data_IF_293055275460
#
_entry.id   IF_293055275460
#
_cell.length_a   1.000
_cell.length_b   1.000
_cell.length_c   1.000
_cell.angle_alpha   90.00
_cell.angle_beta   90.00
_cell.angle_gamma   90.00
#
_symmetry.space_group_name_H-M   'P 1'
#
loop_
_entity.id
_entity.type
_entity.pdbx_description
1 polymer ?
#
# COMPACT_ATOMS: atom_id res chain seq x y z
N UNK A 1 13.29 -13.98 -6.93
CA UNK A 1 12.90 -14.30 -8.23
C UNK A 1 11.95 -13.18 -8.11
N UNK A 2 11.92 -12.16 -9.35
CA UNK A 2 10.81 -11.07 -9.28
C UNK A 2 9.50 -12.40 -10.05
N UNK A 3 8.31 -12.32 -9.77
CA UNK A 3 7.01 -12.89 -10.40
C UNK A 3 6.86 -12.74 -11.41
N UNK A 4 7.22 -13.44 -12.30
CA UNK A 4 7.54 -13.07 -14.03
C UNK A 4 5.99 -12.92 -14.95
N UNK A 5 5.27 -12.89 -13.95
CA UNK A 5 3.93 -12.86 -13.73
C UNK A 5 2.79 -11.48 -13.01
N UNK A 6 4.34 -11.03 -12.44
CA UNK A 6 3.85 -9.65 -11.60
C UNK A 6 3.74 -8.48 -12.21
N UNK A 7 2.89 -7.81 -12.68
CA UNK A 7 2.85 -6.09 -13.92
C UNK A 7 1.82 -5.78 -13.42
N UNK A 8 1.80 -4.68 -12.20
CA UNK A 8 1.23 -3.75 -11.68
C UNK A 8 1.17 -2.64 -12.06
N UNK A 9 2.11 -2.25 -12.67
CA UNK A 9 2.83 -1.00 -13.89
C UNK A 9 2.37 -1.44 -15.72
N UNK A 10 1.79 -2.53 -15.81
CA UNK A 10 1.75 -3.08 -17.02
C UNK A 10 3.12 -3.51 -17.78
N UNK A 11 3.22 -4.14 -19.32
CA UNK A 11 3.92 -3.62 -19.58
C UNK A 11 4.18 -3.03 -21.28
N UNK A 12 4.99 -3.22 -21.96
CA UNK A 12 4.91 -2.31 -23.45
C UNK A 12 4.63 -1.04 -23.66
N UNK A 13 4.02 -0.73 -24.83
CA UNK A 13 4.16 1.01 -25.38
C UNK A 13 3.49 1.87 -24.46
N UNK A 14 2.52 0.96 -23.33
CA UNK A 14 1.60 1.76 -22.73
C UNK A 14 1.80 1.57 -21.05
N UNK A 15 3.16 0.88 -20.95
CA UNK A 15 3.26 0.73 -19.18
C UNK A 15 3.45 2.50 -18.76
N UNK A 16 2.95 2.02 -17.08
CA UNK A 16 2.82 3.02 -16.28
C UNK A 16 3.95 4.18 -15.99
N UNK A 17 3.99 5.59 -16.94
CA UNK A 17 5.20 6.00 -16.86
C UNK A 17 5.71 6.52 -15.73
N UNK A 18 5.23 6.66 -14.59
CA UNK A 18 5.17 6.58 -12.88
C UNK A 18 6.10 5.50 -12.40
N UNK A 19 5.85 4.23 -12.88
CA UNK A 19 6.86 2.75 -12.36
C UNK A 19 7.76 3.32 -11.36
N UNK A 20 8.77 3.81 -11.86
CA UNK A 20 9.94 4.32 -10.93
C UNK A 20 9.86 4.87 -9.83
N UNK A 21 9.20 6.02 -9.87
CA UNK A 21 8.69 7.05 -9.15
C UNK A 21 7.80 6.57 -8.16
N UNK A 22 6.49 5.88 -8.38
CA UNK A 22 5.90 4.78 -7.36
C UNK A 22 6.48 3.81 -6.66
N UNK A 23 7.79 3.36 -7.07
CA UNK A 23 8.52 2.44 -6.61
C UNK A 23 9.52 2.84 -5.32
N UNK A 24 9.95 3.75 -5.53
CA UNK A 24 10.64 4.85 -4.88
C UNK A 24 9.88 5.41 -3.48
N UNK A 25 8.82 6.22 -3.92
CA UNK A 25 7.78 6.40 -3.22
C UNK A 25 7.45 5.39 -2.11
N UNK A 26 6.57 4.35 -2.47
CA UNK A 26 6.00 3.15 -2.35
C UNK A 26 7.10 2.94 -1.03
N UNK A 27 8.43 2.52 -1.48
CA UNK A 27 9.78 2.64 -0.41
C UNK A 27 9.71 3.28 0.75
N UNK A 28 9.69 4.27 -0.13
CA UNK A 28 10.65 5.64 1.17
C UNK A 28 9.33 5.78 2.39
N UNK A 29 8.17 5.79 1.66
CA UNK A 29 7.07 5.85 2.55
C UNK A 29 6.69 4.72 3.59
N UNK A 30 6.35 3.65 2.72
CA UNK A 30 6.28 2.70 3.58
C UNK A 30 7.65 1.84 4.62
N UNK A 31 8.20 2.28 4.60
CA UNK A 31 9.65 2.40 5.45
C UNK A 31 10.13 3.17 6.50
N UNK A 32 9.76 4.18 6.04
CA UNK A 32 9.56 5.17 6.82
C UNK A 32 8.39 5.22 8.12
N UNK A 33 7.34 4.91 7.44
CA UNK A 33 6.11 4.49 8.55
C UNK A 33 6.03 3.15 9.49
N UNK A 34 6.82 2.25 8.99
CA UNK A 34 6.68 1.69 9.86
C UNK A 34 7.96 1.11 10.63
N UNK A 35 9.22 2.29 10.14
CA UNK A 35 10.47 2.18 11.13
C UNK A 35 9.90 2.87 12.35
N UNK A 36 9.25 4.02 12.06
CA UNK A 36 9.09 5.16 13.50
C UNK A 36 7.25 5.01 14.09
N UNK A 37 6.65 4.02 13.07
CA UNK A 37 5.25 3.91 13.90
C UNK A 37 5.15 2.52 13.57
N UNK A 38 3.86 2.14 15.50
CA UNK A 38 3.43 0.56 15.14
C UNK A 38 2.06 1.66 14.64
N UNK A 39 1.45 0.34 13.89
CA UNK A 39 -0.09 0.09 13.06
C UNK A 39 -0.76 -0.94 14.36
N UNK A 40 -1.73 -0.48 14.32
CA UNK A 40 -2.76 -1.68 15.08
C UNK A 40 -4.35 -1.42 15.00
N UNK A 41 -4.95 -2.50 15.07
CA UNK A 41 -6.55 -2.57 14.39
C UNK A 41 -6.92 -1.11 15.55
N UNK A 42 -7.94 -0.82 15.26
CA UNK A 42 -9.06 0.06 15.49
C UNK A 42 -9.81 -0.46 16.97
N UNK A 43 -9.67 -0.66 18.18
CA UNK A 43 -10.76 -1.38 19.17
C UNK A 43 -10.58 -2.60 18.76
N UNK A 44 -9.32 -3.29 18.61
CA UNK A 44 -8.90 -4.55 18.34
C UNK A 44 -9.77 -5.29 17.63
N UNK A 45 -10.21 -4.59 16.29
CA UNK A 45 -10.97 -5.04 15.22
C UNK A 45 -10.63 -5.17 14.13
N UNK A 46 -9.79 -5.95 13.11
CA UNK A 46 -9.07 -5.54 11.82
C UNK A 46 -10.40 -5.14 11.11
N UNK A 47 -9.53 -4.12 10.07
CA UNK A 47 -10.26 -3.74 8.89
C UNK A 47 -10.44 -4.64 8.03
N UNK A 48 -11.79 -4.58 7.53
CA UNK A 48 -12.30 -5.09 6.26
C UNK A 48 -11.45 -5.30 4.98
N UNK A 49 -11.31 -6.12 4.38
CA UNK A 49 -10.70 -6.79 3.27
C UNK A 49 -11.39 -6.44 2.20
N UNK A 50 -12.80 -6.05 2.11
CA UNK A 50 -13.78 -5.59 1.06
C UNK A 50 -12.95 -4.45 0.60
N UNK A 51 -13.44 -3.93 -0.68
CA UNK A 51 -13.00 -3.42 -1.85
C UNK A 51 -14.03 -1.89 -1.91
N UNK A 52 -14.19 -0.88 -2.03
CA UNK A 52 -15.12 0.09 -2.90
C UNK A 52 -14.69 -0.24 -3.80
N UNK A 53 -16.25 0.25 -4.80
CA UNK A 53 -16.22 0.06 -5.86
C UNK A 53 -15.48 1.60 -6.36
N UNK A 54 -15.20 1.00 -7.21
CA UNK A 54 -14.29 2.05 -8.25
C UNK A 54 -12.83 1.78 -9.17
N UNK A 55 -12.41 2.61 -9.91
CA UNK A 55 -11.45 2.62 -10.90
C UNK A 55 -10.20 1.91 -10.01
N UNK A 56 -9.87 2.42 -9.02
CA UNK A 56 -8.40 1.57 -8.21
C UNK A 56 -9.02 0.77 -6.79
N UNK A 57 -8.16 -0.44 -6.66
CA UNK A 57 -8.18 -0.96 -5.28
C UNK A 57 -8.48 -0.29 -4.04
N UNK A 58 -9.50 0.45 -3.97
CA UNK A 58 -9.52 1.23 -2.83
C UNK A 58 -10.29 0.50 -1.15
N UNK A 59 -9.62 0.53 0.05
CA UNK A 59 -10.39 -0.12 0.65
C UNK A 59 -11.52 0.85 1.04
N UNK A 60 -12.30 -0.31 1.80
CA UNK A 60 -13.44 0.40 2.62
C UNK A 60 -13.08 0.82 3.78
N UNK A 61 -13.76 2.38 4.58
CA UNK A 61 -13.19 3.33 5.24
C UNK A 61 -13.10 2.43 6.52
N UNK A 62 -11.82 3.16 6.99
CA UNK A 62 -11.41 2.21 8.57
C UNK A 62 -10.62 2.85 9.39
N UNK A 63 -10.73 2.58 11.03
CA UNK A 63 -9.83 3.23 11.99
C UNK A 63 -8.06 2.27 12.06
N UNK A 64 -7.43 2.74 12.54
CA UNK A 64 -5.97 2.55 12.85
C UNK A 64 -5.66 2.96 13.83
N UNK A 65 -5.32 2.72 15.04
CA UNK A 65 -4.55 3.50 15.88
C UNK A 65 -2.94 3.31 15.50
N UNK A 66 -1.75 4.62 15.65
CA UNK A 66 -0.51 4.56 15.21
C UNK A 66 -0.04 5.00 16.79
N UNK A 67 0.92 4.61 17.02
CA UNK A 67 1.91 4.58 18.60
C UNK A 67 3.34 4.93 17.54
N UNK A 68 3.93 5.70 17.91
CA UNK A 68 5.33 5.37 17.80
C UNK A 68 6.23 4.57 18.30
N UNK A 69 7.14 4.55 17.72
CA UNK A 69 8.16 3.28 17.76
C UNK A 69 9.76 3.92 18.05
N UNK A 70 10.31 3.86 19.66
CA UNK A 70 10.91 4.24 20.08
C UNK A 70 12.50 3.37 18.97
#
# INVERSE_FOLDING_TARGET
KVLEHFNPFGIGKRSCLGESLARMELFLILTSLVQNFKFSAAYGVPPSIARSPGMASVPKDYYCQIAERN
#
